data_IF_596964200318
#
_entry.id   IF_596964200318
#
_cell.length_a   1.000
_cell.length_b   1.000
_cell.length_c   1.000
_cell.angle_alpha   90.00
_cell.angle_beta   90.00
_cell.angle_gamma   90.00
#
_symmetry.space_group_name_H-M   'P 1'
#
loop_
_entity.id
_entity.type
_entity.pdbx_description
1 polymer ?
#
# COMPACT_ATOMS: atom_id res chain seq x y z
N UNK A 1 20.77 -2.18 -6.12
CA UNK A 1 22.30 -2.53 -5.73
C UNK A 1 22.58 -3.73 -6.18
N UNK A 2 23.76 -3.49 -7.01
CA UNK A 2 23.84 -5.31 -7.79
C UNK A 2 24.95 -5.77 -6.84
N UNK A 3 24.36 -7.21 -6.81
CA UNK A 3 25.15 -8.27 -5.78
C UNK A 3 26.80 -7.85 -6.03
N UNK A 4 27.67 -8.39 -5.47
CA UNK A 4 29.22 -8.20 -5.30
C UNK A 4 29.65 -9.43 -6.11
N UNK A 5 30.29 -9.26 -7.09
CA UNK A 5 30.57 -10.84 -7.76
C UNK A 5 30.15 -11.08 -9.53
N UNK A 6 29.06 -10.13 -9.60
CA UNK A 6 28.81 -10.61 -10.92
C UNK A 6 29.38 -9.60 -12.11
N UNK A 7 30.14 -10.54 -13.00
CA UNK A 7 31.20 -9.43 -13.98
C UNK A 7 29.88 -9.41 -15.07
N UNK A 8 28.73 -9.78 -15.38
CA UNK A 8 28.02 -9.98 -16.69
C UNK A 8 26.76 -8.71 -16.67
N UNK A 9 26.62 -7.98 -17.78
CA UNK A 9 25.48 -6.77 -17.65
C UNK A 9 24.10 -7.44 -17.50
N UNK A 10 23.61 -7.41 -16.31
CA UNK A 10 21.71 -7.05 -16.34
C UNK A 10 21.46 -6.05 -17.56
N UNK A 11 21.20 -6.73 -18.06
CA UNK A 11 20.18 -6.39 -19.37
C UNK A 11 18.51 -5.97 -18.74
N UNK A 12 17.89 -4.40 -18.64
CA UNK A 12 16.52 -4.60 -18.56
C UNK A 12 15.71 -4.10 -19.90
N UNK A 13 14.74 -4.65 -20.37
CA UNK A 13 13.98 -4.25 -21.15
C UNK A 13 12.41 -3.76 -20.96
N UNK A 14 11.84 -2.47 -21.48
CA UNK A 14 10.99 -1.72 -21.41
C UNK A 14 9.98 -2.16 -22.33
N UNK A 15 8.99 -2.05 -22.06
CA UNK A 15 8.06 -2.17 -23.44
C UNK A 15 6.71 -1.33 -23.11
N UNK A 16 6.66 -0.48 -23.97
CA UNK A 16 5.49 0.37 -23.16
C UNK A 16 4.34 0.54 -24.83
N UNK A 17 3.53 1.19 -24.37
CA UNK A 17 2.60 1.65 -25.58
C UNK A 17 1.84 3.03 -25.10
N UNK A 18 2.71 3.53 -24.18
CA UNK A 18 3.03 5.08 -23.55
C UNK A 18 3.58 6.21 -24.83
N UNK A 19 2.84 6.98 -25.33
CA UNK A 19 2.75 8.15 -26.31
C UNK A 19 3.27 8.68 -25.66
N UNK A 20 2.75 9.42 -24.95
CA UNK A 20 2.84 10.84 -23.93
C UNK A 20 4.18 10.99 -23.13
N UNK A 21 4.61 9.96 -22.94
CA UNK A 21 6.01 9.52 -22.31
C UNK A 21 7.18 9.28 -23.07
N UNK A 22 7.97 10.24 -23.88
CA UNK A 22 8.61 10.08 -24.30
C UNK A 22 10.08 10.41 -24.17
N UNK A 23 10.19 10.49 -22.96
CA UNK A 23 12.07 10.39 -22.52
C UNK A 23 11.99 8.87 -21.82
N UNK A 24 13.35 8.33 -21.88
CA UNK A 24 13.51 7.08 -21.87
C UNK A 24 13.59 6.99 -19.63
N UNK A 25 13.81 8.16 -19.18
CA UNK A 25 13.91 8.63 -17.97
C UNK A 25 12.37 8.69 -17.46
N UNK A 26 11.62 9.35 -18.31
CA UNK A 26 10.11 9.28 -17.69
C UNK A 26 9.70 7.90 -17.82
N UNK A 27 9.64 7.44 -18.77
CA UNK A 27 9.04 5.83 -18.53
C UNK A 27 9.96 4.86 -17.69
N UNK A 28 11.02 4.95 -17.22
CA UNK A 28 11.94 4.25 -16.28
C UNK A 28 11.39 4.48 -15.09
N UNK A 29 10.87 5.89 -14.82
CA UNK A 29 10.85 6.78 -13.66
C UNK A 29 8.70 6.13 -13.58
N UNK A 30 8.16 5.84 -14.38
CA UNK A 30 6.75 5.36 -14.85
C UNK A 30 7.04 3.92 -13.83
N UNK A 31 7.67 3.32 -14.51
CA UNK A 31 7.80 1.88 -13.93
C UNK A 31 8.17 1.57 -12.53
N UNK A 32 9.01 2.66 -11.99
CA UNK A 32 9.90 2.62 -10.68
C UNK A 32 8.24 2.43 -9.62
N UNK A 33 6.95 3.51 -9.89
CA UNK A 33 6.15 3.40 -9.44
C UNK A 33 5.34 1.77 -9.14
N UNK A 34 5.43 1.15 -9.66
CA UNK A 34 5.04 -0.17 -9.92
C UNK A 34 5.42 -0.56 -8.30
N UNK A 35 6.86 -0.47 -8.02
CA UNK A 35 7.16 -1.07 -6.71
C UNK A 35 6.66 -0.62 -5.40
N UNK A 36 6.04 0.79 -5.62
CA UNK A 36 5.86 1.64 -4.69
C UNK A 36 4.21 0.64 -4.52
N UNK A 37 3.71 0.74 -5.51
CA UNK A 37 2.43 -0.27 -5.86
C UNK A 37 2.40 -1.56 -4.53
N UNK A 38 3.75 -2.53 -5.21
CA UNK A 38 3.99 -3.25 -4.26
C UNK A 38 3.83 -3.41 -2.75
N UNK A 39 4.44 -2.13 -2.60
CA UNK A 39 4.42 -2.07 -0.91
C UNK A 39 3.14 -1.73 -0.36
N UNK A 40 2.27 -0.62 -1.01
CA UNK A 40 1.14 -0.48 -0.72
C UNK A 40 0.05 -1.64 -0.68
N UNK A 41 0.20 -2.53 -1.72
CA UNK A 41 -0.56 -4.02 -1.75
C UNK A 41 -0.06 -4.80 -0.17
N UNK A 42 0.92 -5.04 0.09
CA UNK A 42 1.56 -5.09 1.02
C UNK A 42 1.24 -4.74 2.78
N UNK A 43 1.11 -3.79 2.34
CA UNK A 43 0.49 -2.50 3.69
C UNK A 43 -0.56 -2.88 3.96
N UNK A 44 -1.45 -3.05 2.96
CA UNK A 44 -3.01 -3.39 3.25
C UNK A 44 -2.97 -4.20 3.75
N UNK A 45 -2.15 -5.05 3.11
CA UNK A 45 -2.43 -6.86 3.66
C UNK A 45 -2.22 -7.02 5.07
N UNK A 46 -1.07 -6.78 5.84
CA UNK A 46 -0.66 -6.89 6.76
C UNK A 46 -1.85 -5.67 7.81
N UNK A 47 -1.42 -4.37 7.48
CA UNK A 47 -2.37 -3.19 8.05
C UNK A 47 -3.78 -3.30 8.25
N UNK A 48 -4.44 -3.74 7.22
CA UNK A 48 -5.77 -3.99 7.28
C UNK A 48 -6.36 -4.66 7.12
N UNK A 49 -5.56 -6.28 6.95
CA UNK A 49 -6.33 -7.47 6.66
C UNK A 49 -7.31 -7.83 5.50
N UNK A 50 -6.46 -7.12 3.89
CA UNK A 50 -7.34 -7.31 2.81
C UNK A 50 -6.91 -8.90 2.51
N UNK A 51 -6.18 -9.60 2.96
CA UNK A 51 -6.00 -11.15 2.76
C UNK A 51 -7.17 -12.02 3.72
N UNK A 52 -7.69 -11.23 4.58
CA UNK A 52 -8.39 -11.92 5.44
C UNK A 52 -9.94 -12.11 5.11
N UNK A 53 -10.10 -12.60 4.17
CA UNK A 53 -11.95 -12.70 3.51
C UNK A 53 -12.42 -13.99 3.80
N UNK A 54 -12.67 -14.42 4.91
CA UNK A 54 -13.31 -15.89 5.18
C UNK A 54 -14.60 -15.97 5.31
N UNK A 55 -15.79 -14.98 4.74
CA UNK A 55 -17.06 -15.42 4.66
C UNK A 55 -17.52 -16.73 3.56
N UNK A 56 -18.18 -17.26 3.75
CA UNK A 56 -19.12 -18.17 2.27
C UNK A 56 -19.87 -17.41 1.30
N UNK A 57 -20.40 -16.25 1.67
CA UNK A 57 -21.05 -15.59 0.63
C UNK A 57 -20.15 -14.67 0.25
N UNK A 58 -20.10 -14.72 -1.17
CA UNK A 58 -18.93 -13.60 -2.07
C UNK A 58 -19.59 -11.87 -1.37
N UNK A 59 -20.62 -11.81 -1.70
CA UNK A 59 -21.13 -10.38 -0.77
C UNK A 59 -20.58 -9.58 0.05
N UNK A 60 -20.45 -10.46 1.17
CA UNK A 60 -20.06 -10.56 2.49
C UNK A 60 -18.23 -9.89 2.64
N UNK A 61 -18.05 -10.69 1.90
CA UNK A 61 -16.08 -10.31 1.46
C UNK A 61 -16.04 -9.25 0.40
N UNK A 62 -16.73 -9.05 -0.20
CA UNK A 62 -16.40 -7.46 -1.46
C UNK A 62 -17.50 -6.51 -0.28
N UNK A 63 -17.88 -6.38 0.00
CA UNK A 63 -18.54 -5.48 1.46
C UNK A 63 -17.35 -5.12 2.26
N UNK A 64 -17.03 -5.87 2.51
CA UNK A 64 -15.36 -5.97 3.92
C UNK A 64 -14.17 -5.22 3.11
N UNK A 65 -14.21 -5.82 1.75
CA UNK A 65 -12.59 -5.55 1.08
C UNK A 65 -13.26 -3.94 0.71
N UNK A 66 -14.40 -3.12 0.42
CA UNK A 66 -14.65 -1.83 0.20
C UNK A 66 -14.21 -1.39 1.37
N UNK A 67 -14.97 -1.89 2.76
CA UNK A 67 -15.13 -1.05 3.73
C UNK A 67 -13.42 -0.77 4.18
N UNK A 68 -12.57 -1.91 4.03
CA UNK A 68 -10.31 -2.19 4.29
C UNK A 68 -10.00 -0.78 3.74
N UNK A 69 -10.60 -0.78 1.76
CA UNK A 69 -10.16 0.21 1.27
C UNK A 69 -10.66 1.56 1.31
N UNK A 70 -11.45 2.01 2.15
CA UNK A 70 -12.19 3.21 2.69
C UNK A 70 -11.42 3.16 3.75
N UNK A 71 -11.01 2.28 4.24
CA UNK A 71 -10.22 2.65 5.68
C UNK A 71 -9.05 2.70 5.54
N UNK A 72 -8.19 2.20 4.11
CA UNK A 72 -6.68 2.42 4.10
C UNK A 72 -6.56 3.79 3.69
N UNK A 73 -7.55 4.16 2.70
CA UNK A 73 -7.39 5.69 2.03
C UNK A 73 -7.34 6.46 3.13
N UNK A 74 -8.35 7.07 3.49
CA UNK A 74 -8.30 7.60 4.97
C UNK A 74 -7.62 7.78 5.62
N UNK A 75 -6.70 6.86 6.12
CA UNK A 75 -5.98 6.68 6.64
C UNK A 75 -4.47 6.72 6.33
N UNK A 76 -4.26 7.04 4.76
CA UNK A 76 -3.43 7.43 3.63
C UNK A 76 -3.51 8.67 3.73
N UNK A 77 -4.87 9.40 3.63
CA UNK A 77 -4.97 10.94 3.42
C UNK A 77 -4.45 11.27 4.74
N UNK A 78 -5.52 11.06 5.94
CA UNK A 78 -5.13 11.72 7.55
C UNK A 78 -3.76 11.45 7.74
N UNK A 79 -2.94 10.38 7.08
CA UNK A 79 -1.22 10.24 7.13
C UNK A 79 -0.55 11.92 6.90
N UNK A 80 -1.02 12.06 5.38
CA UNK A 80 -0.22 13.10 4.79
C UNK A 80 -0.30 14.46 5.34
N UNK A 81 -1.70 14.36 6.32
CA UNK A 81 -1.43 15.76 7.67
C UNK A 81 -1.05 15.43 8.31
N UNK A 82 0.13 15.13 8.58
CA UNK A 82 0.80 14.64 10.02
C UNK A 82 2.28 14.96 10.18
N UNK A 83 2.42 15.48 11.19
CA UNK A 83 3.98 16.17 11.49
C UNK A 83 4.70 14.86 11.30
N UNK A 84 6.26 14.60 10.54
CA UNK A 84 6.78 13.52 9.85
C UNK A 84 7.57 12.98 11.50
N UNK A 85 7.48 13.62 12.23
CA UNK A 85 8.36 13.29 13.94
C UNK A 85 7.54 11.68 14.60
N UNK A 86 6.25 11.52 14.19
CA UNK A 86 5.59 10.58 14.23
C UNK A 86 5.72 9.18 13.32
N UNK A 87 6.33 8.96 13.18
CA UNK A 87 6.57 6.97 12.50
C UNK A 87 6.02 6.07 12.76
N UNK A 88 4.68 6.04 13.24
CA UNK A 88 4.27 4.97 13.58
C UNK A 88 3.55 4.25 12.96
N UNK A 89 4.05 2.78 12.91
CA UNK A 89 3.70 1.43 11.84
C UNK A 89 1.93 1.72 12.22
N UNK A 90 1.48 1.34 10.80
CA UNK A 90 0.02 1.59 10.33
C UNK A 90 -0.93 0.65 11.83
N UNK A 91 0.10 -0.50 12.06
CA UNK A 91 -0.40 -1.47 12.90
C UNK A 91 -0.62 -1.14 14.65
N UNK A 92 0.26 -0.16 14.98
CA UNK A 92 0.48 0.72 16.13
C UNK A 92 -0.85 1.83 16.10
N UNK A 93 -1.07 2.50 14.82
CA UNK A 93 -2.25 3.36 14.45
C UNK A 93 -3.54 2.63 14.85
N UNK A 94 -4.31 1.33 14.13
CA UNK A 94 -4.96 0.57 14.24
C UNK A 94 -5.26 0.18 15.60
N UNK A 95 -4.19 -0.15 16.15
CA UNK A 95 -4.16 -0.34 17.94
C UNK A 95 -4.88 0.89 18.83
N UNK A 96 -4.42 1.62 18.67
CA UNK A 96 -4.73 3.03 18.97
C UNK A 96 -6.03 3.70 18.66
N UNK A 97 -6.60 2.85 17.66
CA UNK A 97 -7.85 3.71 16.94
C UNK A 97 -8.66 2.47 17.61
N UNK A 98 -8.99 1.59 17.83
CA UNK A 98 -9.52 0.63 18.40
C UNK A 98 -9.52 0.50 19.64
N UNK A 99 -8.38 0.83 20.24
CA UNK A 99 -8.53 1.67 22.06
C UNK A 99 -9.14 2.34 22.00
N UNK A 100 -9.52 3.54 21.01
CA UNK A 100 -10.21 4.89 21.33
C UNK A 100 -11.86 4.77 21.13
N UNK A 101 -11.96 3.79 20.02
CA UNK A 101 -13.49 3.17 19.76
C UNK A 101 -13.99 2.16 20.96
N UNK A 102 -13.24 1.43 21.31
CA UNK A 102 -13.59 0.46 22.29
C UNK A 102 -13.69 1.38 23.64
N UNK A 103 -13.26 2.53 24.14
CA UNK A 103 -13.56 3.01 24.67
C UNK A 103 -14.86 4.05 24.86
N UNK A 104 -15.22 4.41 23.47
CA UNK A 104 -16.68 5.60 23.08
C UNK A 104 -17.32 4.73 23.35
N UNK A 105 -17.53 3.48 23.09
CA UNK A 105 -18.60 2.19 22.95
C UNK A 105 -19.10 2.15 23.98
N UNK A 106 -18.08 1.98 25.58
CA UNK A 106 -18.54 1.81 27.05
C UNK A 106 -18.93 2.88 27.73
N UNK A 107 -19.54 3.93 27.27
CA UNK A 107 -19.68 5.10 27.40
C UNK A 107 -21.34 5.22 27.72
#
# INVERSE_FOLDING_TARGET
MRPAGELFFTHNVFVTNLEEAFTPEAIVRTYQKRGTMENYIKEAKNGFGFDRMCSHTFQVNEARMILCLLAYNFAHIGFSRRPETDADKIQTIRTRLVKFASKLVKS
#
